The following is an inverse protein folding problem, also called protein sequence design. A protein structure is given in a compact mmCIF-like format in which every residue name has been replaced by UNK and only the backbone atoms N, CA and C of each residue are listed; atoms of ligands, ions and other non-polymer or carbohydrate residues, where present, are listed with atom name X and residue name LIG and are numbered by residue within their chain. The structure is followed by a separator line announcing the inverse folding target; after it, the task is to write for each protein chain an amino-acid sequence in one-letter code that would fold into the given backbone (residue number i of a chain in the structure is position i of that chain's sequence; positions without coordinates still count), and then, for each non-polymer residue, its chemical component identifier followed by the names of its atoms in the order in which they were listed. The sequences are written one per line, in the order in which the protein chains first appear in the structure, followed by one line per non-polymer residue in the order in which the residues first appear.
data_IF_130857059413
#
_entry.id   IF_130857059413
#
_cell.length_a   1.000
_cell.length_b   1.000
_cell.length_c   1.000
_cell.angle_alpha   90.00
_cell.angle_beta   90.00
_cell.angle_gamma   90.00
#
_symmetry.space_group_name_H-M   'P 1'
#
loop_
_entity.id
_entity.type
_entity.pdbx_description
1 polymer ?
#
# COMPACT_ATOMS: atom_id res chain seq x y z
N UNK A 1 -4.25 3.02 17.89
CA UNK A 1 -5.30 1.90 17.63
C UNK A 1 -4.66 1.14 15.53
N UNK A 2 -5.31 -0.10 16.12
CA UNK A 2 -4.67 -0.98 14.27
C UNK A 2 -5.99 -1.20 13.87
N UNK A 3 -5.86 -1.05 12.85
CA UNK A 3 -7.00 -1.25 11.88
C UNK A 3 -6.52 -2.46 10.58
N UNK A 4 -7.24 -3.27 10.19
CA UNK A 4 -6.82 -4.74 9.16
C UNK A 4 -7.99 -4.56 8.21
N UNK A 5 -7.68 -4.91 7.11
CA UNK A 5 -8.59 -5.08 5.91
C UNK A 5 -8.32 -6.12 5.42
N UNK A 6 -8.28 -7.40 5.24
CA UNK A 6 -8.04 -8.94 4.79
C UNK A 6 -8.13 -8.45 2.88
N UNK A 7 -9.23 -8.08 2.15
CA UNK A 7 -8.84 -8.18 0.97
C UNK A 7 -8.28 -6.35 0.50
N UNK A 8 -7.95 -5.32 1.46
CA UNK A 8 -7.33 -4.33 1.03
C UNK A 8 -8.54 -3.44 0.87
N UNK A 9 -7.95 -2.22 1.09
CA UNK A 9 -8.94 -1.14 1.34
C UNK A 9 -8.21 -0.30 -0.33
N UNK A 10 -9.65 -0.08 -0.88
CA UNK A 10 -8.71 0.12 -2.18
C UNK A 10 -8.57 2.12 -2.35
N UNK A 11 -7.45 2.44 -2.82
CA UNK A 11 -6.67 3.96 -2.18
C UNK A 11 -6.11 4.42 -3.21
N UNK A 12 -6.03 5.75 -3.72
CA UNK A 12 -5.25 6.23 -4.19
C UNK A 12 -4.17 6.57 -3.65
N UNK A 13 -2.97 6.33 -4.68
CA UNK A 13 -1.24 7.08 -4.76
C UNK A 13 -0.87 7.31 -5.30
N UNK A 14 -0.02 8.43 -5.36
CA UNK A 14 0.61 8.98 -6.10
C UNK A 14 2.08 9.00 -5.90
N UNK A 15 2.87 8.16 -7.06
CA UNK A 15 3.93 7.31 -6.62
C UNK A 15 5.28 8.26 -7.16
N UNK A 16 6.30 8.07 -7.11
CA UNK A 16 7.74 8.54 -7.03
C UNK A 16 8.17 8.14 -8.45
N UNK A 17 9.07 8.96 -9.37
CA UNK A 17 9.53 7.55 -10.49
C UNK A 17 10.21 6.18 -9.98
N UNK A 18 10.57 5.96 -8.79
CA UNK A 18 10.78 4.26 -8.76
C UNK A 18 10.03 3.43 -8.59
N UNK A 19 8.45 3.83 -8.13
CA UNK A 19 7.14 3.11 -8.14
C UNK A 19 7.02 3.27 -6.87
N UNK A 20 7.63 4.03 -5.73
CA UNK A 20 7.02 3.92 -4.19
C UNK A 20 6.22 5.28 -4.15
N UNK A 21 5.37 5.15 -3.11
CA UNK A 21 4.42 5.68 -2.76
C UNK A 21 4.66 6.76 -2.50
N UNK A 22 4.77 8.18 -2.38
CA UNK A 22 4.87 9.18 -2.40
C UNK A 22 3.39 10.09 -1.60
N UNK A 23 2.51 9.77 -1.80
CA UNK A 23 0.85 10.59 -1.88
C UNK A 23 -0.36 9.28 -1.01
N UNK A 24 -0.95 9.40 -0.05
CA UNK A 24 -2.13 8.72 -0.50
C UNK A 24 -3.49 9.40 0.17
N UNK A 25 -4.14 9.00 -0.59
CA UNK A 25 -5.76 9.90 0.04
C UNK A 25 -6.43 9.05 -0.02
N UNK A 26 -6.66 8.26 1.30
CA UNK A 26 -7.63 7.47 2.02
C UNK A 26 -9.16 8.29 2.56
N UNK A 27 -10.12 7.62 2.03
CA UNK A 27 -11.59 8.20 2.45
C UNK A 27 -11.23 9.89 2.23
N UNK A 28 -10.56 10.61 1.48
CA UNK A 28 -10.76 12.27 1.02
C UNK A 28 -9.59 12.67 2.04
N UNK A 29 -8.52 11.74 2.41
CA UNK A 29 -8.07 12.39 3.08
C UNK A 29 -6.25 11.94 2.68
N UNK A 30 -5.51 13.15 2.85
CA UNK A 30 -3.99 13.17 1.33
C UNK A 30 -3.14 12.90 3.18
N UNK A 31 -2.25 12.12 2.86
CA UNK A 31 -1.13 12.00 3.92
C UNK A 31 0.02 11.47 3.12
N UNK A 32 0.65 12.29 3.78
CA UNK A 32 2.56 12.37 2.34
C UNK A 32 2.92 11.11 3.34
N UNK A 33 4.04 10.22 2.25
CA UNK A 33 4.97 9.43 3.22
C UNK A 33 5.92 10.35 3.52
N UNK A 34 6.42 9.58 4.87
CA UNK A 34 7.58 10.29 5.26
C UNK A 34 8.91 9.38 4.88
N UNK A 35 8.24 8.22 5.08
CA UNK A 35 9.75 7.30 4.63
C UNK A 35 9.22 5.56 4.24
N UNK A 36 10.08 5.00 3.43
CA UNK A 36 9.59 3.76 2.81
C UNK A 36 10.37 3.08 3.81
N UNK A 37 9.59 2.09 4.83
CA UNK A 37 10.48 1.42 5.63
C UNK A 37 10.83 0.06 5.26
N UNK A 38 9.85 -0.68 4.36
CA UNK A 38 9.83 -2.20 3.39
C UNK A 38 9.45 -1.65 2.18
N UNK A 39 10.06 -2.64 1.10
CA UNK A 39 9.79 -3.00 -0.39
C UNK A 39 10.02 -4.09 -0.35
N UNK A 40 8.67 -4.98 -0.97
CA UNK A 40 9.15 -6.40 -1.29
C UNK A 40 8.10 -6.98 -2.35
N UNK A 41 8.21 -7.92 -3.05
CA UNK A 41 7.50 -8.40 -3.98
C UNK A 41 6.80 -9.44 -4.06
N UNK A 42 5.75 -9.90 -4.18
CA UNK A 42 5.25 -11.25 -4.39
C UNK A 42 4.82 -11.37 -5.42
N UNK A 43 5.16 -12.74 -5.99
CA UNK A 43 4.74 -13.14 -7.15
C UNK A 43 4.18 -14.81 -6.83
N UNK A 44 3.23 -15.09 -7.05
CA UNK A 44 2.45 -16.43 -7.09
C UNK A 44 1.45 -16.78 -8.18
N UNK A 45 1.61 -18.43 -8.03
CA UNK A 45 0.82 -18.49 -9.14
C UNK A 45 -0.59 -19.49 -8.65
N UNK A 46 -1.41 -19.03 -8.30
CA UNK A 46 -2.03 -19.61 -7.39
C UNK A 46 -3.65 -20.19 -8.24
N UNK A 47 -3.57 -21.49 -8.47
CA UNK A 47 -4.39 -22.21 -9.40
C UNK A 47 -4.59 -21.16 -10.62
N UNK A 48 -5.73 -20.44 -10.73
CA UNK A 48 -5.94 -20.24 -12.16
C UNK A 48 -5.53 -18.33 -12.05
N UNK A 49 -5.52 -17.92 -10.84
CA UNK A 49 -5.21 -16.36 -10.63
C UNK A 49 -3.92 -16.11 -10.11
N UNK A 50 -2.87 -15.17 -10.87
CA UNK A 50 -1.46 -15.11 -10.75
C UNK A 50 -1.64 -13.43 -9.46
N UNK A 51 -1.19 -13.81 -8.27
CA UNK A 51 -0.68 -12.79 -7.56
C UNK A 51 0.14 -12.21 -7.80
N UNK A 52 0.43 -10.94 -8.01
CA UNK A 52 1.57 -10.38 -8.34
C UNK A 52 1.31 -9.18 -7.91
N UNK A 53 1.94 -8.44 -6.69
CA UNK A 53 1.56 -7.16 -5.72
C UNK A 53 3.58 -6.96 -5.26
N UNK A 54 3.26 -5.68 -5.04
CA UNK A 54 4.10 -5.13 -4.56
C UNK A 54 3.98 -4.57 -2.94
N UNK A 55 4.65 -5.19 -1.93
CA UNK A 55 4.00 -4.63 -1.02
C UNK A 55 5.03 -3.16 -0.49
N UNK A 56 4.80 -2.47 0.30
CA UNK A 56 5.32 -1.74 0.85
C UNK A 56 4.96 -0.95 2.28
N UNK A 57 5.77 -1.05 3.50
CA UNK A 57 5.97 -0.39 4.80
C UNK A 57 5.87 0.70 4.81
N UNK A 58 5.19 2.03 4.91
CA UNK A 58 5.42 3.02 5.02
C UNK A 58 5.08 4.10 6.50
N UNK A 59 5.78 5.01 6.81
CA UNK A 59 5.50 6.19 7.71
C UNK A 59 4.28 7.20 7.14
N UNK A 60 3.93 7.80 7.68
CA UNK A 60 2.92 9.30 7.55
C UNK A 60 3.01 9.93 9.01
N UNK A 61 2.33 11.40 8.88
CA UNK A 61 2.49 11.95 9.69
C UNK A 61 0.92 11.22 10.72
N UNK A 62 1.12 11.31 11.99
CA UNK A 62 0.38 11.04 12.68
C UNK A 62 0.46 10.85 14.42
N UNK A 63 1.46 10.34 14.57
CA UNK A 63 2.28 9.01 13.55
C UNK A 63 1.73 7.69 13.09
N UNK A 64 2.04 7.69 11.55
CA UNK A 64 1.09 6.45 11.34
C UNK A 64 2.09 5.31 10.59
N UNK A 65 1.80 4.13 10.67
CA UNK A 65 2.41 3.15 9.67
C UNK A 65 1.15 2.43 9.28
N UNK A 66 1.86 2.48 7.83
CA UNK A 66 1.19 1.97 7.10
C UNK A 66 1.78 0.65 6.30
N UNK A 67 0.37 -0.72 5.95
CA UNK A 67 1.24 -1.30 5.25
C UNK A 67 0.09 -1.40 3.80
N UNK A 68 0.78 -1.19 2.82
CA UNK A 68 -0.11 -1.29 0.99
C UNK A 68 0.49 -2.04 0.23
N UNK A 69 -0.46 -2.13 -0.46
CA UNK A 69 0.40 -3.14 -1.97
C UNK A 69 -0.15 -2.25 -3.19
N UNK A 70 1.14 -2.29 -4.41
CA UNK A 70 0.51 -1.91 -5.21
C UNK A 70 0.00 -3.46 -6.54
N UNK A 71 -0.99 -3.95 -6.79
CA UNK A 71 -1.59 -4.69 -7.35
C UNK A 71 -0.78 -4.96 -9.08
N UNK A 72 -0.60 -5.41 -9.05
CA UNK A 72 0.79 -5.06 -10.77
C UNK A 72 -0.60 -5.33 -11.69
N UNK A 73 -0.90 -6.86 -11.74
CA UNK A 73 -2.06 -6.88 -12.53
C UNK A 73 -3.24 -5.87 -13.07
N UNK A 74 -3.58 -5.31 -12.09
CA UNK A 74 -4.53 -4.22 -11.86
C UNK A 74 -4.80 -2.78 -12.31
N UNK A 75 -3.07 -2.37 -11.42
CA UNK A 75 -2.53 -1.35 -11.30
C UNK A 75 -3.11 -0.39 -10.04
N UNK A 76 -4.05 -1.31 -9.29
CA UNK A 76 -4.55 -0.34 -8.18
C UNK A 76 -3.84 -0.85 -6.99
N UNK A 77 -3.73 0.16 -5.99
CA UNK A 77 -3.48 0.12 -4.74
C UNK A 77 -4.39 -0.32 -3.32
N UNK A 78 -3.97 -0.68 -2.52
CA UNK A 78 -4.55 -1.33 -1.67
C UNK A 78 -3.62 -1.15 -0.02
N UNK A 79 -4.60 -0.46 0.83
CA UNK A 79 -4.24 -0.49 2.16
C UNK A 79 -4.71 -2.14 2.78
N UNK A 80 -3.74 -2.42 3.67
CA UNK A 80 -4.21 -3.91 4.49
C UNK A 80 -3.86 -3.72 5.82
N UNK A 81 -3.20 -2.83 6.40
CA UNK A 81 -2.72 -2.75 7.48
C UNK A 81 -2.49 -1.18 8.11
N UNK A 82 -3.32 -0.44 8.99
CA UNK A 82 -3.09 1.17 9.55
C UNK A 82 -2.76 1.21 11.41
N UNK A 83 -1.28 1.14 11.45
CA UNK A 83 -1.33 1.53 12.95
C UNK A 83 -1.10 2.83 13.42
N UNK A 84 -1.56 3.21 14.29
CA UNK A 84 -1.70 4.46 14.88
C UNK A 84 -1.36 4.67 16.15
#
# INVERSE_FOLDING_TARGET
MARFWSDGLAVEVASDPLGAPEQLRIHGHIYQVITVVMRWRIRQHWWRTPVWREYFVVTAPGPLLLRLYHDLPDGGWYVEFLYD
#
